data_IF_754863261018
#
_entry.id   IF_754863261018
#
_cell.length_a   1.000
_cell.length_b   1.000
_cell.length_c   1.000
_cell.angle_alpha   90.00
_cell.angle_beta   90.00
_cell.angle_gamma   90.00
#
_symmetry.space_group_name_H-M   'P 1'
#
loop_
_entity.id
_entity.type
_entity.pdbx_description
1 polymer ?
#
# COMPACT_ATOMS: atom_id res chain seq x y z
N UNK A 1 -20.72 -2.82 8.71
CA UNK A 1 -20.38 -2.25 6.92
C UNK A 1 -19.32 -3.34 6.56
N UNK A 2 -19.08 -3.55 5.10
CA UNK A 2 -17.97 -3.70 4.87
C UNK A 2 -17.15 -2.53 4.13
N UNK A 3 -15.56 -2.65 4.58
CA UNK A 3 -15.15 -1.30 3.79
C UNK A 3 -13.61 -1.82 3.07
N UNK A 4 -13.29 -1.40 2.02
CA UNK A 4 -12.30 -1.84 1.12
C UNK A 4 -11.38 -0.61 1.48
N UNK A 5 -9.85 -0.88 2.05
CA UNK A 5 -9.35 0.20 2.05
C UNK A 5 -8.34 -0.07 0.92
N UNK A 6 -7.07 0.90 0.36
CA UNK A 6 -6.17 0.44 -0.59
C UNK A 6 -5.05 1.56 -0.42
N UNK A 7 -4.31 1.01 -0.24
CA UNK A 7 -2.43 1.50 0.12
C UNK A 7 -1.51 0.06 -0.29
N UNK A 8 -0.65 1.25 -1.45
CA UNK A 8 0.04 0.61 -2.22
C UNK A 8 1.24 -0.45 -2.19
N UNK A 9 1.67 0.06 -0.89
CA UNK A 9 2.56 -0.37 -0.22
C UNK A 9 2.94 -0.92 1.12
N UNK A 10 2.48 -2.06 2.11
CA UNK A 10 2.54 -2.17 3.20
C UNK A 10 3.78 -2.75 3.95
N UNK A 11 4.45 -2.03 3.81
CA UNK A 11 6.12 -2.51 4.22
C UNK A 11 6.86 -1.87 4.92
N UNK A 12 6.63 -0.83 5.35
CA UNK A 12 7.79 -0.04 6.31
C UNK A 12 7.03 0.48 7.78
N UNK A 13 7.41 1.03 8.84
CA UNK A 13 7.03 1.43 10.14
C UNK A 13 7.01 3.43 9.65
N UNK A 14 5.82 3.87 8.68
CA UNK A 14 5.54 5.25 8.80
C UNK A 14 4.47 5.16 9.57
N UNK A 15 4.29 7.16 9.10
CA UNK A 15 3.01 7.44 9.46
C UNK A 15 1.74 7.07 9.20
N UNK A 16 1.81 6.59 7.70
CA UNK A 16 0.53 6.09 7.34
C UNK A 16 0.32 4.73 7.60
N UNK A 17 0.87 3.45 7.55
CA UNK A 17 0.65 2.40 8.32
C UNK A 17 0.25 2.61 9.45
N UNK A 18 0.77 3.60 9.87
CA UNK A 18 0.31 3.44 11.56
C UNK A 18 -0.83 4.17 11.64
N UNK A 19 -1.53 4.68 10.78
CA UNK A 19 -2.92 5.35 11.06
C UNK A 19 -3.64 4.67 10.41
N UNK A 20 -3.35 3.81 9.56
CA UNK A 20 -4.19 2.67 9.14
C UNK A 20 -4.22 1.68 9.96
N UNK A 21 -4.01 1.27 11.20
CA UNK A 21 -4.01 0.53 11.80
C UNK A 21 -4.40 1.20 13.06
N UNK A 22 -4.63 2.13 13.11
CA UNK A 22 -5.30 3.28 14.35
C UNK A 22 -6.93 3.52 14.24
N UNK A 23 -7.26 3.47 12.37
CA UNK A 23 -8.34 3.52 11.75
C UNK A 23 -9.03 1.78 11.97
N UNK A 24 -8.47 0.93 11.59
CA UNK A 24 -8.61 -0.31 11.48
C UNK A 24 -8.68 -1.28 12.60
N UNK A 25 -8.41 -0.39 13.49
CA UNK A 25 -8.15 -1.33 14.85
C UNK A 25 -9.80 -0.85 15.96
N UNK A 26 -9.53 0.50 15.81
CA UNK A 26 -10.84 1.43 16.49
C UNK A 26 -12.16 1.33 15.71
N UNK A 27 -11.94 1.00 14.59
CA UNK A 27 -13.49 0.84 13.75
C UNK A 27 -14.49 -0.05 14.29
N UNK A 28 -15.36 -0.08 14.06
CA UNK A 28 -17.13 -0.86 14.15
C UNK A 28 -16.98 -1.80 13.25
N UNK A 29 -16.60 -1.41 12.23
CA UNK A 29 -16.68 -1.94 10.77
C UNK A 29 -15.33 -3.27 10.08
N UNK A 30 -15.82 -3.86 9.33
CA UNK A 30 -15.27 -4.83 8.65
C UNK A 30 -14.70 -4.35 7.51
N UNK A 31 -12.77 -4.59 8.14
CA UNK A 31 -12.10 -3.79 6.89
C UNK A 31 -11.40 -4.71 6.30
N UNK A 32 -11.02 -4.57 4.74
CA UNK A 32 -10.05 -5.45 3.80
C UNK A 32 -9.03 -3.99 3.80
N UNK A 33 -7.77 -4.78 3.84
CA UNK A 33 -7.05 -3.96 3.51
C UNK A 33 -6.13 -4.24 2.05
N UNK A 34 -6.04 -3.90 0.44
CA UNK A 34 -5.68 -4.21 -0.29
C UNK A 34 -4.23 -3.14 -0.76
N UNK A 35 -3.14 -3.82 -0.96
CA UNK A 35 -1.71 -3.89 -1.68
C UNK A 35 -1.34 -4.50 -1.98
N UNK A 36 -0.62 -4.00 -3.10
CA UNK A 36 0.40 -4.53 -4.28
C UNK A 36 1.56 -4.97 -3.72
N UNK A 37 2.12 -4.72 -2.11
CA UNK A 37 3.39 -5.19 -1.53
C UNK A 37 3.26 -4.93 -0.28
N UNK A 38 3.02 -6.93 0.82
CA UNK A 38 3.12 -7.05 1.89
C UNK A 38 4.36 -7.56 2.48
N UNK A 39 4.89 -6.64 3.30
CA UNK A 39 6.16 -7.11 4.40
C UNK A 39 6.49 -7.29 6.00
N UNK A 40 5.36 -8.44 6.06
CA UNK A 40 4.96 -8.19 7.45
C UNK A 40 6.66 -8.59 8.71
N UNK A 41 7.57 -8.93 8.06
CA UNK A 41 9.08 -8.30 9.14
C UNK A 41 9.07 -6.96 8.99
N UNK A 42 8.78 -6.26 7.80
CA UNK A 42 9.68 -4.71 8.30
C UNK A 42 8.27 -3.54 8.43
N UNK A 43 7.23 -4.33 8.39
CA UNK A 43 6.20 -3.48 9.12
C UNK A 43 5.85 -3.34 10.67
N UNK A 44 4.80 -2.69 11.31
CA UNK A 44 4.18 -3.37 12.59
C UNK A 44 3.53 -4.47 12.44
N UNK A 45 3.52 -5.24 13.81
CA UNK A 45 2.97 -6.12 13.93
C UNK A 45 1.48 -6.28 13.77
N UNK A 46 1.03 -5.27 14.12
CA UNK A 46 -1.04 -4.71 14.19
C UNK A 46 -1.39 -5.55 12.52
N UNK A 47 -0.40 -5.32 11.97
CA UNK A 47 -0.96 -5.78 10.18
C UNK A 47 -1.08 -7.06 10.61
N UNK A 48 -0.54 -8.54 10.94
CA UNK A 48 -0.96 -9.37 11.10
C UNK A 48 -2.01 -10.65 11.45
N UNK A 49 -2.82 -9.29 12.45
CA UNK A 49 -4.16 -9.88 13.05
C UNK A 49 -5.32 -9.17 12.00
N UNK A 50 -4.94 -8.02 10.83
CA UNK A 50 -6.13 -7.59 9.77
C UNK A 50 -5.99 -8.23 8.92
N UNK A 51 -6.84 -8.59 7.87
CA UNK A 51 -7.40 -8.76 6.74
C UNK A 51 -6.56 -8.12 5.83
N UNK A 52 -5.18 -8.27 5.36
CA UNK A 52 -4.79 -8.09 4.19
C UNK A 52 -4.32 -8.95 3.15
N UNK A 53 -5.00 -8.18 1.95
CA UNK A 53 -5.12 -9.14 0.23
C UNK A 53 -3.75 -8.45 -0.36
N UNK A 54 -2.97 -9.05 -0.72
CA UNK A 54 -2.06 -8.88 -1.37
C UNK A 54 -2.69 -8.52 -2.86
N UNK A 55 -2.35 -7.74 -3.44
CA UNK A 55 -2.59 -8.15 -5.36
C UNK A 55 -1.51 -8.08 -5.98
N UNK A 56 -1.65 -8.05 -6.99
CA UNK A 56 -0.76 -8.64 -8.01
C UNK A 56 0.56 -7.11 -8.09
N UNK A 57 1.84 -7.99 -7.98
CA UNK A 57 2.78 -6.50 -7.52
C UNK A 57 3.29 -5.77 -8.77
N UNK A 58 2.65 -4.57 -9.32
CA UNK A 58 3.40 -3.45 -9.83
C UNK A 58 4.45 -2.87 -9.44
N UNK A 59 5.13 -3.34 -10.81
CA UNK A 59 6.70 -3.20 -10.95
C UNK A 59 6.49 -1.67 -11.14
N UNK A 60 6.82 -0.52 -9.56
CA UNK A 60 7.71 0.81 -9.77
C UNK A 60 8.64 1.23 -10.24
N UNK A 61 9.25 0.74 -11.41
CA UNK A 61 10.09 0.66 -12.20
C UNK A 61 10.44 2.41 -12.66
N UNK A 62 10.94 3.18 -11.15
CA UNK A 62 11.45 4.14 -11.95
C UNK A 62 12.67 4.02 -12.82
N UNK A 63 12.65 4.02 -13.53
CA UNK A 63 13.90 4.15 -14.49
C UNK A 63 14.23 5.64 -14.91
N UNK A 64 15.09 6.57 -14.90
CA UNK A 64 15.22 7.70 -15.61
C UNK A 64 14.95 7.49 -16.82
N UNK A 65 14.93 7.29 -17.32
CA UNK A 65 15.21 5.95 -19.11
C UNK A 65 13.46 5.87 -19.25
N UNK A 66 12.95 5.61 -18.88
CA UNK A 66 11.20 5.83 -19.54
C UNK A 66 10.77 6.85 -18.55
N UNK A 67 11.27 7.41 -17.24
CA UNK A 67 10.60 8.73 -16.99
C UNK A 67 10.98 9.65 -18.49
N UNK A 68 12.29 9.77 -18.76
CA UNK A 68 12.89 10.60 -20.15
C UNK A 68 11.50 10.34 -21.54
N UNK A 69 11.64 9.13 -21.86
CA UNK A 69 10.91 8.99 -22.89
C UNK A 69 9.43 9.57 -23.01
N UNK A 70 8.46 8.91 -21.74
CA UNK A 70 7.66 9.98 -21.40
C UNK A 70 7.39 11.40 -21.62
N UNK A 71 8.56 12.04 -20.85
CA UNK A 71 8.46 13.30 -21.04
C UNK A 71 9.02 13.96 -22.74
N UNK A 72 9.83 13.29 -23.48
CA UNK A 72 10.27 13.48 -24.60
C UNK A 72 9.17 13.60 -25.80
N UNK A 73 7.93 12.32 -25.13
CA UNK A 73 6.57 12.07 -25.79
C UNK A 73 5.52 13.47 -25.83
N UNK A 74 5.82 13.72 -24.69
CA UNK A 74 4.77 14.82 -24.23
C UNK A 74 5.43 16.73 -24.87
N UNK A 75 6.59 16.85 -25.23
CA UNK A 75 7.27 18.09 -25.68
C UNK A 75 6.95 17.84 -27.46
N UNK A 76 6.53 16.87 -27.94
CA UNK A 76 6.20 16.71 -29.10
C UNK A 76 4.89 16.90 -29.64
#
# INVERSE_FOLDING_TARGET
>A
MRVALYYPWVYLTSGAERTILELTGRSRHRWTIFTNHYSPGTTFPGFRDRDVVELDRVSVARNVASVGKVCWKLMR
#
